data_IF_611787104829
#
_entry.id   IF_611787104829
#
_cell.length_a   1.000
_cell.length_b   1.000
_cell.length_c   1.000
_cell.angle_alpha   90.00
_cell.angle_beta   90.00
_cell.angle_gamma   90.00
#
_symmetry.space_group_name_H-M   'P 1'
#
loop_
_entity.id
_entity.type
_entity.pdbx_description
1 polymer ?
#
# COMPACT_ATOMS: atom_id res chain seq x y z
N UNK A 1 -0.54 -38.07 -5.41
CA UNK A 1 0.22 -37.02 -4.34
C UNK A 1 -0.98 -36.77 -3.49
N UNK A 2 -1.28 -37.15 -2.45
CA UNK A 2 -2.53 -36.77 -1.69
C UNK A 2 -2.22 -35.19 -1.13
N UNK A 3 -3.40 -34.06 -2.18
CA UNK A 3 -3.35 -33.06 -1.58
C UNK A 3 -3.91 -32.71 0.12
N UNK A 4 -2.68 -32.35 0.43
CA UNK A 4 -2.86 -32.06 1.95
C UNK A 4 -3.37 -30.75 2.45
N UNK A 5 -4.24 -30.70 2.69
CA UNK A 5 -5.60 -29.56 3.14
C UNK A 5 -4.72 -29.18 4.27
N UNK A 6 -4.07 -27.81 4.13
CA UNK A 6 -3.17 -27.37 5.20
C UNK A 6 -3.88 -27.28 6.23
N UNK A 7 -3.75 -27.31 7.97
CA UNK A 7 -4.72 -27.08 8.67
C UNK A 7 -5.48 -25.95 8.98
N UNK A 8 -6.78 -25.65 8.74
CA UNK A 8 -7.54 -24.30 8.61
C UNK A 8 -7.27 -23.59 9.95
N UNK A 9 -7.34 -22.32 9.90
CA UNK A 9 -6.89 -21.85 11.26
C UNK A 9 -8.07 -21.68 12.09
N UNK A 10 -8.91 -21.96 13.73
CA UNK A 10 -9.64 -21.51 13.89
C UNK A 10 -10.48 -20.91 13.81
N UNK A 11 -11.74 -21.12 13.63
CA UNK A 11 -12.92 -20.20 13.28
C UNK A 11 -12.77 -19.09 14.34
N UNK A 12 -13.05 -17.65 13.54
CA UNK A 12 -12.87 -16.34 14.39
C UNK A 12 -11.02 -16.13 14.33
N UNK A 13 -9.89 -16.54 13.58
CA UNK A 13 -8.48 -16.09 13.48
C UNK A 13 -8.13 -15.71 12.85
N UNK A 14 -7.72 -14.52 12.80
CA UNK A 14 -6.68 -14.06 11.60
C UNK A 14 -5.53 -14.76 11.28
N UNK A 15 -4.92 -15.33 9.94
CA UNK A 15 -4.28 -15.66 9.97
C UNK A 15 -3.30 -14.56 9.21
N UNK A 16 -1.75 -14.66 9.61
CA UNK A 16 -0.81 -13.69 8.58
C UNK A 16 0.87 -14.78 8.30
N UNK A 17 0.32 -15.46 7.32
CA UNK A 17 1.65 -16.17 7.21
C UNK A 17 3.13 -14.90 5.93
N UNK A 18 4.17 -15.55 7.44
CA UNK A 18 4.55 -14.14 6.96
C UNK A 18 5.56 -14.59 5.97
N UNK A 19 6.16 -15.59 5.38
CA UNK A 19 6.62 -16.43 4.58
C UNK A 19 6.18 -15.96 3.45
N UNK A 20 5.14 -16.49 3.20
CA UNK A 20 3.93 -16.56 2.33
C UNK A 20 3.70 -14.78 1.88
N UNK A 21 3.67 -14.22 2.51
CA UNK A 21 3.52 -12.89 2.25
C UNK A 21 5.18 -12.38 1.66
N UNK A 22 6.45 -12.86 2.33
CA UNK A 22 7.42 -12.21 1.32
C UNK A 22 7.73 -12.46 -0.23
N UNK A 23 7.23 -13.73 -0.03
CA UNK A 23 7.41 -14.40 -1.16
C UNK A 23 6.64 -14.02 -2.63
N UNK A 24 4.89 -13.84 -2.39
CA UNK A 24 3.70 -13.46 -2.68
C UNK A 24 4.56 -11.98 -3.12
N UNK A 25 4.80 -10.88 -2.14
CA UNK A 25 4.68 -9.65 -2.14
C UNK A 25 6.28 -9.23 -3.13
N UNK A 26 6.62 -9.71 -3.57
CA UNK A 26 8.38 -9.28 -3.35
C UNK A 26 9.06 -8.42 -4.01
N UNK A 27 8.02 -8.13 -4.97
CA UNK A 27 7.92 -6.29 -5.75
C UNK A 27 7.23 -5.61 -5.94
N UNK A 28 7.75 -4.70 -5.39
CA UNK A 28 6.38 -3.46 -5.41
C UNK A 28 5.29 -3.28 -6.59
N UNK A 29 5.90 -3.17 -7.57
CA UNK A 29 4.77 -4.09 -8.77
C UNK A 29 3.81 -4.96 -8.38
N UNK A 30 4.12 -5.79 -8.49
CA UNK A 30 3.50 -7.07 -7.90
C UNK A 30 2.17 -6.87 -6.88
N UNK A 31 2.73 -5.92 -5.69
CA UNK A 31 2.09 -6.04 -4.76
C UNK A 31 1.02 -4.73 -4.85
N UNK A 32 1.19 -3.68 -5.58
CA UNK A 32 0.40 -2.86 -6.08
C UNK A 32 -0.53 -3.86 -6.90
N UNK A 33 -0.29 -4.60 -8.15
CA UNK A 33 -1.50 -5.07 -9.20
C UNK A 33 -2.16 -6.04 -8.20
N UNK A 34 -1.81 -6.79 -7.00
CA UNK A 34 -2.62 -7.63 -6.08
C UNK A 34 -3.23 -6.86 -5.23
N UNK A 35 -2.78 -5.82 -5.14
CA UNK A 35 -3.23 -4.93 -3.84
C UNK A 35 -4.24 -3.79 -3.95
N UNK A 36 -4.52 -3.78 -5.24
CA UNK A 36 -5.22 -2.53 -6.02
C UNK A 36 -6.53 -2.59 -5.78
N UNK A 37 -6.82 -4.34 -6.82
CA UNK A 37 -8.43 -4.57 -6.67
C UNK A 37 -8.70 -5.03 -5.52
N UNK A 38 -8.46 -5.89 -4.41
CA UNK A 38 -8.59 -5.37 -3.29
C UNK A 38 -8.92 -4.31 -2.94
N UNK A 39 -8.74 -3.19 -2.75
CA UNK A 39 -8.73 -1.78 -2.18
C UNK A 39 -9.81 -0.99 -3.27
N UNK A 40 -10.45 -1.52 -4.27
CA UNK A 40 -10.88 -1.05 -4.92
C UNK A 40 -12.54 -1.39 -5.03
N UNK A 41 -12.64 -3.31 -4.46
CA UNK A 41 -13.50 -3.78 -4.25
C UNK A 41 -14.04 -3.35 -2.62
N UNK A 42 -13.13 -2.44 -2.29
CA UNK A 42 -13.41 -2.13 -0.64
C UNK A 42 -13.05 -3.32 0.34
N UNK A 43 -12.36 -4.55 0.00
CA UNK A 43 -11.74 -5.22 1.12
C UNK A 43 -11.09 -4.81 1.67
N UNK A 44 -10.09 -3.63 1.38
CA UNK A 44 -9.04 -3.34 2.03
C UNK A 44 -9.20 -1.51 2.42
N UNK A 45 -9.05 -0.85 3.46
CA UNK A 45 -8.89 0.14 3.85
C UNK A 45 -8.00 0.89 2.82
N UNK A 46 -7.90 1.97 2.47
CA UNK A 46 -6.65 3.12 2.11
C UNK A 46 -5.48 3.22 3.07
N UNK A 47 -5.57 3.28 4.28
CA UNK A 47 -4.92 3.20 5.31
C UNK A 47 -3.90 2.36 5.57
N UNK A 48 -4.74 0.65 5.54
CA UNK A 48 -4.41 -0.53 5.50
C UNK A 48 -3.37 -0.98 4.06
N UNK A 49 -4.34 -0.80 2.80
CA UNK A 49 -3.19 -0.24 1.83
C UNK A 49 -1.79 -0.09 1.98
N UNK A 50 -2.19 1.88 2.69
CA UNK A 50 -0.35 1.83 2.69
C UNK A 50 0.69 1.15 3.84
N UNK A 51 -0.46 1.05 4.99
CA UNK A 51 0.86 0.09 5.44
C UNK A 51 1.13 -1.14 5.31
N UNK A 52 0.42 -1.84 4.54
CA UNK A 52 0.86 -3.22 3.70
C UNK A 52 1.87 -2.68 2.92
N UNK A 53 1.97 -1.54 2.31
CA UNK A 53 2.30 -1.17 0.96
C UNK A 53 4.25 -0.60 1.57
N UNK A 54 3.98 -0.27 2.75
CA UNK A 54 5.06 0.25 3.34
C UNK A 54 5.67 -0.87 4.22
N UNK A 55 5.55 -2.18 4.59
CA UNK A 55 6.08 -3.16 5.41
C UNK A 55 6.24 -4.25 4.49
N UNK A 56 5.99 -4.39 3.41
CA UNK A 56 6.41 -5.31 2.45
C UNK A 56 7.76 -4.95 2.25
N UNK A 57 8.78 -6.26 1.74
CA UNK A 57 9.63 -5.60 1.30
C UNK A 57 10.06 -5.17 -0.20
N UNK A 58 10.48 -3.81 0.55
CA UNK A 58 11.61 -2.74 -0.81
C UNK A 58 12.42 -3.55 -0.56
N UNK A 59 13.44 -3.05 -1.37
CA UNK A 59 14.67 -3.33 -2.00
C UNK A 59 15.76 -3.07 -0.81
N UNK A 60 15.33 -2.32 0.00
CA UNK A 60 15.87 -1.33 1.02
C UNK A 60 16.03 -2.88 2.58
N UNK A 61 15.52 -4.08 2.38
CA UNK A 61 15.54 -5.15 3.63
C UNK A 61 17.30 -5.61 3.11
N UNK A 62 16.86 -6.21 2.32
CA UNK A 62 18.04 -6.99 1.32
C UNK A 62 19.57 -5.97 1.69
N UNK A 63 19.78 -5.06 1.64
CA UNK A 63 20.54 -4.01 1.30
C UNK A 63 21.47 -4.16 2.77
N UNK A 64 19.99 -3.54 3.97
CA UNK A 64 20.72 -3.40 4.93
C UNK A 64 20.85 -4.51 5.60
N UNK A 65 20.83 -5.73 5.63
CA UNK A 65 20.92 -7.33 5.73
C UNK A 65 22.46 -7.19 5.71
N UNK A 66 22.81 -7.12 4.23
CA UNK A 66 24.32 -8.08 4.16
C UNK A 66 25.33 -6.68 4.61
N UNK A 67 24.90 -5.36 4.81
CA UNK A 67 25.81 -4.83 5.45
C UNK A 67 25.86 -4.78 6.77
N UNK A 68 24.68 -5.31 7.45
CA UNK A 68 24.68 -5.14 9.23
C UNK A 68 25.50 -6.44 9.25
N UNK A 69 25.76 -7.59 8.77
CA UNK A 69 26.29 -8.25 9.15
C UNK A 69 27.53 -8.44 9.17
N UNK A 70 27.99 -7.61 8.01
CA UNK A 70 29.77 -7.25 7.83
C UNK A 70 30.06 -6.58 9.28
N UNK A 71 29.22 -5.53 9.44
CA UNK A 71 29.81 -4.38 10.52
C UNK A 71 29.89 -4.98 11.76
N UNK A 72 28.80 -5.95 12.32
CA UNK A 72 28.78 -6.28 13.57
C UNK A 72 30.23 -7.84 13.48
N UNK A 73 30.17 -8.60 12.60
CA UNK A 73 31.24 -9.22 12.45
C UNK A 73 32.70 -8.30 12.71
N UNK A 74 33.09 -7.29 12.00
CA UNK A 74 34.09 -6.55 11.80
C UNK A 74 34.27 -5.74 13.63
N UNK A 75 33.33 -5.23 14.25
CA UNK A 75 32.96 -4.53 15.57
C UNK A 75 33.24 -6.03 16.83
N UNK A 76 33.19 -6.92 16.78
CA UNK A 76 33.58 -8.36 17.33
C UNK A 76 35.23 -8.49 17.08
N UNK A 77 35.45 -8.72 15.74
CA UNK A 77 36.28 -8.84 15.64
C UNK A 77 37.66 -8.08 16.23
N UNK A 78 37.49 -6.52 16.28
CA UNK A 78 38.39 -5.76 17.21
C UNK A 78 38.16 -5.75 18.31
N UNK A 79 37.43 -6.34 19.15
CA UNK A 79 37.52 -6.27 20.42
C UNK A 79 38.08 -7.71 20.98
N UNK A 80 38.42 -8.61 20.56
CA UNK A 80 39.08 -9.98 20.72
C UNK A 80 40.06 -9.79 20.51
N UNK A 81 41.53 -9.49 21.12
CA UNK A 81 43.07 -9.77 21.18
C UNK A 81 43.07 -11.49 22.12
N UNK A 82 43.90 -12.42 21.29
CA UNK A 82 44.63 -12.83 20.23
C UNK A 82 43.14 -12.42 18.77
N UNK A 83 43.36 -12.73 17.30
CA UNK A 83 42.49 -12.90 16.67
C UNK A 83 41.78 -14.16 16.35
N UNK A 84 40.32 -14.17 16.85
CA UNK A 84 39.48 -15.59 17.03
C UNK A 84 40.39 -16.13 15.57
N UNK A 85 39.93 -17.69 15.49
CA UNK A 85 39.96 -18.47 14.33
C UNK A 85 38.31 -18.13 13.34
N UNK A 86 38.58 -18.65 12.45
CA UNK A 86 36.96 -18.62 11.42
C UNK A 86 35.72 -18.49 11.79
N UNK A 87 35.93 -19.48 13.53
CA UNK A 87 34.47 -19.34 14.20
C UNK A 87 34.17 -18.35 14.12
N UNK A 88 34.46 -16.73 14.79
CA UNK A 88 33.53 -15.71 15.25
C UNK A 88 33.20 -15.14 13.94
N UNK A 89 33.61 -15.25 12.89
CA UNK A 89 32.75 -15.16 11.67
C UNK A 89 31.61 -16.00 11.50
N UNK A 90 31.79 -17.09 11.90
CA UNK A 90 30.18 -18.14 11.40
C UNK A 90 29.71 -17.23 12.56
N UNK A 91 29.76 -17.34 13.93
CA UNK A 91 29.34 -17.31 14.61
C UNK A 91 28.20 -15.53 14.73
N UNK A 92 29.28 -14.33 14.23
CA UNK A 92 28.45 -13.13 13.75
C UNK A 92 27.45 -13.44 12.84
N UNK A 93 27.86 -14.39 11.51
CA UNK A 93 27.40 -14.54 10.64
C UNK A 93 25.21 -15.64 11.46
N UNK A 94 25.52 -16.19 12.26
CA UNK A 94 24.35 -16.66 12.97
C UNK A 94 23.58 -15.99 13.78
N UNK A 95 24.24 -14.98 14.61
CA UNK A 95 23.53 -13.90 15.39
C UNK A 95 23.17 -13.03 14.43
N UNK A 96 24.12 -12.63 13.34
CA UNK A 96 22.93 -11.68 12.37
C UNK A 96 21.88 -11.71 11.89
N UNK A 97 22.16 -13.13 11.43
CA UNK A 97 21.14 -14.36 10.09
C UNK A 97 19.77 -14.32 11.41
N UNK A 98 19.78 -14.82 12.77
CA UNK A 98 18.64 -14.84 13.34
C UNK A 98 18.29 -13.70 13.77
N UNK A 99 19.01 -12.50 13.84
CA UNK A 99 18.49 -11.45 14.36
C UNK A 99 17.77 -10.44 13.42
N UNK A 100 18.34 -10.61 12.09
CA UNK A 100 17.35 -10.19 11.08
C UNK A 100 15.77 -10.76 10.77
N UNK A 101 15.94 -12.00 10.94
CA UNK A 101 14.59 -13.05 11.03
C UNK A 101 13.85 -12.31 11.64
N UNK A 102 14.50 -12.03 13.30
CA UNK A 102 13.22 -11.47 14.53
C UNK A 102 12.69 -10.34 13.94
N UNK A 103 13.88 -9.31 13.76
CA UNK A 103 13.45 -7.88 13.02
C UNK A 103 12.35 -8.12 12.28
N UNK A 104 12.46 -8.81 10.96
CA UNK A 104 11.43 -9.33 10.16
C UNK A 104 10.28 -9.48 10.35
N UNK A 105 10.08 -10.36 11.53
CA UNK A 105 8.88 -10.75 11.93
C UNK A 105 8.00 -10.31 13.00
N UNK A 106 9.06 -9.54 13.26
CA UNK A 106 8.73 -8.18 14.14
C UNK A 106 7.70 -7.00 13.71
N UNK A 107 8.28 -6.50 12.36
CA UNK A 107 7.72 -5.04 11.50
C UNK A 107 6.46 -5.77 10.72
N UNK A 108 6.59 -6.94 10.29
CA UNK A 108 5.16 -7.86 10.06
C UNK A 108 4.42 -7.96 11.14
N UNK A 109 4.79 -8.46 12.48
CA UNK A 109 4.03 -8.31 13.23
C UNK A 109 3.26 -6.94 13.43
N UNK A 110 4.14 -5.97 13.27
CA UNK A 110 3.42 -4.40 13.75
C UNK A 110 2.56 -3.82 12.86
N UNK A 111 2.67 -4.36 11.38
CA UNK A 111 1.96 -4.36 10.21
C UNK A 111 0.58 -4.53 10.58
N UNK A 112 0.56 -6.04 10.96
CA UNK A 112 -0.62 -7.23 11.10
C UNK A 112 -0.87 -6.28 12.35
N UNK A 113 -0.78 -5.93 13.73
CA UNK A 113 -1.49 -5.76 14.72
C UNK A 113 -1.63 -3.97 14.72
N UNK A 114 -1.15 -3.27 13.33
CA UNK A 114 -1.40 -2.07 12.79
C UNK A 114 -2.73 -1.91 12.19
N UNK A 115 -2.97 -2.84 11.46
CA UNK A 115 -4.41 -2.95 10.54
C UNK A 115 -5.67 -3.13 11.27
N UNK A 116 -6.27 -1.84 10.21
CA UNK A 116 -7.68 -1.41 11.01
C UNK A 116 -8.73 -2.33 11.15
N UNK A 117 -9.40 -2.40 9.63
CA UNK A 117 -10.01 -3.63 8.82
C UNK A 117 -9.01 -5.27 9.24
N UNK A 118 -9.52 -5.55 10.02
CA UNK A 118 -9.09 -6.97 9.74
C UNK A 118 -9.61 -8.29 9.02
N UNK A 119 -11.29 -7.90 9.07
CA UNK A 119 -11.92 -8.79 8.30
C UNK A 119 -11.85 -8.56 6.80
N UNK A 120 -11.67 -6.92 6.36
CA UNK A 120 -11.42 -6.86 5.38
C UNK A 120 -10.27 -7.38 4.63
N UNK A 121 -9.21 -7.33 5.29
CA UNK A 121 -7.72 -8.06 5.07
C UNK A 121 -7.70 -9.36 5.23
N UNK A 122 -8.23 -10.22 6.01
CA UNK A 122 -8.49 -11.64 5.72
C UNK A 122 -9.39 -11.89 4.52
N UNK A 123 -9.82 -11.02 4.21
CA UNK A 123 -11.49 -11.77 2.74
C UNK A 123 -9.82 -11.01 1.63
N UNK A 124 -9.48 -10.19 1.43
CA UNK A 124 -8.49 -9.81 0.84
C UNK A 124 -7.01 -10.77 0.46
N UNK A 125 -7.04 -11.11 1.40
CA UNK A 125 -5.44 -12.21 1.73
C UNK A 125 -6.08 -13.54 1.07
N UNK A 126 -7.14 -13.95 0.77
CA UNK A 126 -7.76 -15.42 0.54
C UNK A 126 -8.48 -15.26 -0.66
N UNK A 127 -8.73 -13.91 -1.13
CA UNK A 127 -8.67 -13.97 -2.29
C UNK A 127 -7.58 -13.71 -3.25
N UNK A 128 -6.37 -13.21 -2.91
CA UNK A 128 -4.86 -13.11 -3.31
C UNK A 128 -4.43 -14.80 -3.27
N UNK A 129 -4.35 -15.81 -1.96
CA UNK A 129 -4.35 -17.01 -2.29
C UNK A 129 -5.07 -17.61 -3.29
N UNK A 130 -6.10 -17.55 -3.93
CA UNK A 130 -6.54 -18.26 -4.51
C UNK A 130 -6.41 -18.07 -6.02
N UNK A 131 -5.84 -16.52 -6.22
CA UNK A 131 -4.84 -16.22 -7.85
C UNK A 131 -3.83 -16.68 -7.85
N UNK A 132 -3.16 -16.79 -6.44
CA UNK A 132 -1.46 -17.34 -6.96
C UNK A 132 -1.26 -17.92 -6.04
N UNK A 133 -2.02 -18.98 -5.42
CA UNK A 133 -1.85 -19.96 -4.70
C UNK A 133 -1.04 -19.67 -3.02
N UNK A 134 -1.54 -20.88 -2.43
CA UNK A 134 -0.96 -20.88 -0.78
C UNK A 134 -0.04 -21.82 -0.65
N UNK A 135 1.26 -21.12 -0.09
CA UNK A 135 2.15 -21.91 0.33
C UNK A 135 2.09 -21.99 1.62
N UNK A 136 1.55 -23.09 2.52
CA UNK A 136 1.99 -23.12 4.13
C UNK A 136 3.61 -22.57 4.23
N UNK A 137 3.50 -21.53 5.50
CA UNK A 137 5.00 -21.34 6.28
C UNK A 137 5.16 -21.46 7.72
N UNK A 138 5.83 -21.91 7.94
CA UNK A 138 6.41 -22.43 9.60
C UNK A 138 5.72 -20.87 10.56
N UNK A 139 5.68 -19.75 9.93
CA UNK A 139 5.64 -18.69 10.89
C UNK A 139 4.21 -17.96 10.40
N UNK A 140 3.06 -18.41 11.06
CA UNK A 140 2.06 -17.77 11.07
C UNK A 140 1.97 -17.21 12.41
N UNK A 141 1.86 -15.88 12.37
CA UNK A 141 1.04 -14.75 13.55
C UNK A 141 -0.30 -14.51 12.78
N UNK A 142 -1.07 -14.85 14.04
CA UNK A 142 -2.57 -15.09 14.39
C UNK A 142 -3.03 -14.36 15.50
N UNK A 143 -4.31 -13.45 14.93
CA UNK A 143 -5.11 -12.60 15.80
C UNK A 143 -6.59 -12.88 15.85
N UNK A 144 -6.76 -12.80 17.37
CA UNK A 144 -8.62 -13.21 16.85
C UNK A 144 -9.44 -12.04 16.29
N UNK A 145 -9.92 -12.48 15.27
CA UNK A 145 -11.01 -11.69 15.02
C UNK A 145 -11.82 -11.19 16.25
N UNK A 146 -11.93 -9.88 16.21
CA UNK A 146 -12.57 -9.05 17.69
C UNK A 146 -14.37 -9.17 16.93
N UNK A 147 -14.96 -9.74 17.96
CA UNK A 147 -16.47 -10.14 17.43
C UNK A 147 -17.38 -8.56 17.02
N UNK A 148 -16.52 -7.27 17.38
CA UNK A 148 -17.02 -6.20 17.21
C UNK A 148 -16.88 -5.80 15.62
N UNK A 149 -15.91 -6.29 15.12
CA UNK A 149 -15.84 -5.90 13.73
C UNK A 149 -16.63 -6.80 12.78
N UNK A 150 -17.29 -8.03 13.25
CA UNK A 150 -18.59 -8.53 12.54
C UNK A 150 -20.21 -7.94 12.41
N UNK A 151 -20.22 -6.72 13.53
CA UNK A 151 -21.87 -5.88 12.49
C UNK A 151 -20.64 -5.42 11.67
N UNK A 152 -20.91 -6.01 10.07
CA UNK A 152 -21.30 -5.96 9.36
C UNK A 152 -21.60 -4.06 8.84
N UNK A 153 -20.23 -3.33 8.40
CA UNK A 153 -21.05 -1.76 7.88
C UNK A 153 -22.11 -2.58 7.17
N UNK A 154 -23.47 -1.95 6.94
CA UNK A 154 -24.50 -1.88 6.14
C UNK A 154 -24.59 -1.86 4.92
N UNK A 155 -23.57 -0.55 4.49
CA UNK A 155 -23.60 -1.00 3.11
C UNK A 155 -22.85 -2.03 2.62
N UNK A 156 -22.54 -3.15 3.19
CA UNK A 156 -21.99 -4.07 2.33
C UNK A 156 -23.29 -5.08 1.84
N UNK A 157 -24.14 -5.40 3.04
CA UNK A 157 -25.03 -6.17 2.64
C UNK A 157 -25.86 -5.41 1.51
N UNK A 158 -25.86 -4.47 0.92
CA UNK A 158 -27.09 -4.12 -0.61
C UNK A 158 -26.17 -4.38 -1.74
N UNK A 159 -24.69 -5.17 -2.23
CA UNK A 159 -23.82 -5.45 -2.68
C UNK A 159 -24.13 -7.28 -3.12
N UNK A 160 -24.18 -7.47 -1.84
CA UNK A 160 -24.27 -9.04 -2.00
C UNK A 160 -25.68 -9.91 -1.86
N UNK A 161 -26.80 -8.77 -1.91
CA UNK A 161 -28.27 -9.48 -2.91
C UNK A 161 -28.01 -9.92 -4.39
N UNK A 162 -28.06 -11.47 -4.30
CA UNK A 162 -28.61 -11.91 -5.60
C UNK A 162 -28.96 -11.42 -6.12
N UNK A 163 -29.02 -10.71 -7.41
CA UNK A 163 -30.01 -10.40 -8.15
C UNK A 163 -30.80 -11.20 -8.47
N UNK A 164 -31.86 -11.86 -7.97
CA UNK A 164 -32.62 -12.96 -8.06
C UNK A 164 -33.97 -12.18 -8.68
N UNK A 165 -33.82 -11.74 -9.69
CA UNK A 165 -35.14 -11.48 -10.47
C UNK A 165 -35.73 -12.67 -10.70
N UNK A 166 -36.45 -12.64 -9.28
CA UNK A 166 -38.00 -13.43 -9.41
C UNK A 166 -38.99 -12.98 -10.85
N UNK A 167 -38.49 -13.16 -11.77
CA UNK A 167 -39.34 -12.88 -13.08
C UNK A 167 -40.33 -14.11 -12.84
N UNK A 168 -41.92 -13.72 -12.08
CA UNK A 168 -42.80 -14.53 -12.26
C UNK A 168 -42.72 -15.47 -13.84
N UNK A 169 -43.54 -16.79 -14.12
CA UNK A 169 -43.84 -17.01 -15.34
C UNK A 169 -45.58 -16.87 -15.57
N UNK A 170 -45.58 -15.68 -16.27
CA UNK A 170 -46.71 -15.01 -16.95
C UNK A 170 -47.20 -15.37 -18.12
N UNK A 171 -47.42 -16.87 -18.42
CA UNK A 171 -48.06 -17.58 -19.27
C UNK A 171 -49.00 -16.31 -20.09
N UNK A 172 -48.60 -15.73 -21.29
CA UNK A 172 -49.86 -15.67 -22.11
C UNK A 172 -49.62 -15.46 -23.51
N UNK A 173 -50.08 -16.16 -24.34
CA UNK A 173 -49.84 -16.03 -25.92
C UNK A 173 -49.47 -14.48 -26.83
N UNK A 174 -48.62 -14.77 -28.01
CA UNK A 174 -48.70 -14.28 -28.95
C UNK A 174 -49.23 -13.01 -29.02
N UNK A 175 -47.54 -12.26 -29.37
CA UNK A 175 -47.72 -11.66 -31.22
C UNK A 175 -46.06 -11.13 -31.71
N UNK A 176 -45.87 -11.12 -33.03
CA UNK A 176 -44.18 -10.71 -33.50
C UNK A 176 -44.23 -9.33 -33.27
N UNK A 177 -43.43 -9.01 -32.07
CA UNK A 177 -43.32 -7.61 -32.22
C UNK A 177 -41.80 -7.00 -31.96
N UNK A 178 -41.47 -6.64 -33.11
CA UNK A 178 -40.36 -5.65 -33.59
C UNK A 178 -38.87 -6.13 -32.56
N UNK A 179 -37.72 -6.42 -32.91
CA UNK A 179 -36.72 -6.32 -31.84
C UNK A 179 -36.37 -5.75 -31.29
N UNK A 180 -35.80 -5.57 -29.87
CA UNK A 180 -35.57 -4.71 -28.78
C UNK A 180 -34.27 -4.33 -28.82
N UNK A 181 -33.80 -2.58 -29.43
CA UNK A 181 -32.68 -2.61 -29.95
C UNK A 181 -31.87 -2.90 -28.79
N UNK A 182 -30.47 -3.42 -28.82
CA UNK A 182 -29.78 -3.27 -27.57
C UNK A 182 -29.68 -3.08 -26.49
N UNK A 183 -30.16 -3.02 -25.16
CA UNK A 183 -30.45 -2.45 -24.34
C UNK A 183 -28.37 -1.84 -24.09
N UNK A 184 -29.06 -0.28 -23.94
CA UNK A 184 -27.14 0.17 -24.24
C UNK A 184 -26.59 -0.10 -22.34
N UNK A 185 -25.09 -0.89 -22.86
CA UNK A 185 -24.60 -0.81 -21.79
C UNK A 185 -24.61 0.12 -20.78
N UNK A 186 -24.66 0.31 -19.13
CA UNK A 186 -24.44 1.41 -18.83
C UNK A 186 -22.42 1.98 -18.78
N UNK A 187 -21.67 1.06 -19.39
CA UNK A 187 -20.90 1.48 -19.94
C UNK A 187 -20.96 2.41 -20.93
N UNK A 188 -21.94 1.95 -21.59
CA UNK A 188 -21.89 3.20 -23.37
C UNK A 188 -22.42 4.26 -22.73
N UNK A 189 -23.39 4.64 -21.78
CA UNK A 189 -23.83 5.69 -20.96
C UNK A 189 -22.63 6.88 -20.49
N UNK A 190 -22.08 6.10 -19.76
CA UNK A 190 -20.67 6.48 -19.45
C UNK A 190 -19.46 7.12 -20.02
N UNK A 191 -20.02 6.33 -21.16
CA UNK A 191 -18.90 6.74 -22.76
C UNK A 191 -19.75 8.24 -23.10
N UNK A 192 -20.84 7.97 -23.34
CA UNK A 192 -21.49 8.96 -24.31
C UNK A 192 -21.30 10.18 -23.30
N UNK A 193 -21.61 10.03 -21.90
CA UNK A 193 -21.82 11.27 -20.71
C UNK A 193 -20.04 11.96 -21.10
N UNK A 194 -19.11 11.09 -21.12
CA UNK A 194 -17.90 12.36 -21.51
C UNK A 194 -17.42 12.28 -22.87
N UNK A 195 -18.39 12.58 -23.52
CA UNK A 195 -18.03 12.95 -24.99
C UNK A 195 -18.82 14.23 -24.66
N UNK A 196 -19.98 14.78 -23.96
CA UNK A 196 -20.69 15.90 -24.28
C UNK A 196 -19.49 16.70 -23.62
N UNK A 197 -19.17 16.32 -22.47
CA UNK A 197 -18.52 17.19 -21.39
C UNK A 197 -16.78 17.19 -22.23
N UNK A 198 -16.39 18.26 -23.20
CA UNK A 198 -15.21 18.54 -23.81
C UNK A 198 -14.39 18.42 -22.80
N UNK A 199 -13.21 17.87 -23.28
CA UNK A 199 -11.52 17.49 -22.72
C UNK A 199 -11.22 18.49 -22.28
N UNK A 200 -11.40 19.80 -23.20
CA UNK A 200 -10.51 20.95 -22.60
C UNK A 200 -10.75 21.53 -21.45
N UNK A 201 -12.08 21.30 -21.03
CA UNK A 201 -12.53 22.65 -19.76
C UNK A 201 -11.93 22.49 -18.33
N UNK A 202 -11.90 21.18 -17.88
CA UNK A 202 -11.77 20.75 -16.42
C UNK A 202 -10.07 21.69 -16.42
N UNK A 203 -9.37 20.95 -17.18
CA UNK A 203 -8.26 21.81 -16.71
C UNK A 203 -7.48 23.09 -17.15
N UNK A 204 -8.57 23.74 -17.98
CA UNK A 204 -8.20 25.16 -18.00
C UNK A 204 -8.94 26.02 -16.74
N UNK A 205 -9.69 25.44 -16.40
CA UNK A 205 -10.12 26.16 -14.56
C UNK A 205 -9.09 25.93 -13.41
N UNK A 206 -7.67 24.91 -13.35
CA UNK A 206 -7.06 24.59 -12.75
C UNK A 206 -6.42 25.86 -13.32
N UNK A 207 -5.46 25.79 -14.34
CA UNK A 207 -4.76 26.39 -14.56
C UNK A 207 -5.36 28.39 -14.57
N UNK A 208 -6.28 28.51 -14.73
CA UNK A 208 -6.90 30.07 -14.29
C UNK A 208 -7.28 29.86 -12.57
N UNK A 209 -7.31 29.42 -12.14
CA UNK A 209 -7.45 29.42 -10.86
C UNK A 209 -8.51 29.74 -10.18
N UNK A 210 -9.35 29.28 -11.16
CA UNK A 210 -11.35 29.31 -11.02
C UNK A 210 -11.80 28.36 -10.80
N UNK A 211 -12.90 27.92 -9.79
CA UNK A 211 -13.39 26.70 -9.56
C UNK A 211 -14.53 26.65 -10.58
N UNK A 212 -14.59 25.19 -11.25
CA UNK A 212 -16.12 24.95 -12.05
C UNK A 212 -17.17 25.83 -12.15
N UNK A 213 -17.55 26.70 -11.05
CA UNK A 213 -18.48 27.77 -10.92
C UNK A 213 -18.34 28.65 -11.26
N UNK A 214 -16.81 28.65 -11.84
CA UNK A 214 -16.71 30.39 -12.13
C UNK A 214 -15.99 31.45 -11.07
N UNK A 215 -16.05 31.03 -9.42
CA UNK A 215 -15.90 32.01 -8.50
C UNK A 215 -13.71 31.55 -8.56
N UNK A 216 -13.27 32.42 -8.05
CA UNK A 216 -12.34 32.79 -7.91
C UNK A 216 -11.39 31.91 -6.55
N UNK A 217 -10.50 30.90 -6.97
CA UNK A 217 -9.92 30.12 -5.49
C UNK A 217 -9.63 31.56 -4.66
N UNK A 218 -9.93 31.69 -3.85
CA UNK A 218 -9.58 32.22 -2.51
C UNK A 218 -8.25 32.18 -1.93
N UNK A 219 -7.30 32.53 -2.45
CA UNK A 219 -5.54 32.39 -1.86
C UNK A 219 -5.92 32.93 -0.61
N UNK A 220 -5.84 31.52 -0.03
CA UNK A 220 -5.92 31.63 1.51
C UNK A 220 -4.32 32.32 2.11
N UNK A 221 -4.84 33.86 2.52
CA UNK A 221 -2.88 34.63 3.06
C UNK A 221 -3.29 33.43 4.25
N UNK A 222 -1.89 32.96 4.82
CA UNK A 222 -1.37 32.59 5.79
C UNK A 222 -1.21 33.27 7.00
N UNK A 223 -2.76 33.20 7.68
CA UNK A 223 -3.01 34.11 9.07
C UNK A 223 -2.13 33.09 9.69
N UNK A 224 -0.61 33.75 9.84
CA UNK A 224 0.34 33.45 11.12
C UNK A 224 0.24 33.75 12.27
N UNK A 225 -1.14 33.55 13.15
CA UNK A 225 -1.59 33.55 14.63
C UNK A 225 -0.88 32.55 15.07
N UNK A 226 0.00 33.44 16.12
CA UNK A 226 0.83 32.56 17.27
C UNK A 226 -0.24 31.65 18.27
N UNK A 227 -0.40 30.48 18.75
CA UNK A 227 -0.45 29.92 19.73
C UNK A 227 -0.27 28.87 20.47
N UNK A 228 0.48 28.83 21.12
CA UNK A 228 1.77 27.97 21.80
C UNK A 228 0.34 26.73 22.69
N UNK A 229 0.65 25.50 22.13
CA UNK A 229 0.10 24.36 22.62
C UNK A 229 0.61 23.34 21.73
N UNK A 230 1.52 22.27 22.26
CA UNK A 230 1.96 20.93 22.02
C UNK A 230 1.50 20.87 20.30
N UNK A 231 2.65 21.20 19.90
CA UNK A 231 2.23 20.38 18.04
C UNK A 231 2.66 18.68 17.95
N UNK A 232 1.29 18.64 18.03
CA UNK A 232 1.41 17.47 16.71
C UNK A 232 1.58 18.08 15.84
N UNK A 233 2.56 17.60 15.16
CA UNK A 233 3.27 18.42 13.72
C UNK A 233 2.38 17.90 12.62
N UNK A 234 1.46 19.70 11.66
CA UNK A 234 0.70 18.92 11.22
C UNK A 234 1.53 18.75 9.76
N UNK A 235 0.64 17.18 8.80
CA UNK A 235 1.03 16.96 8.13
C UNK A 235 1.54 18.05 6.74
N UNK A 236 0.85 19.11 7.40
CA UNK A 236 1.49 20.52 6.17
C UNK A 236 2.58 21.63 6.75
N UNK A 237 2.87 21.11 8.05
CA UNK A 237 4.59 21.95 8.23
C UNK A 237 5.71 20.80 7.35
N UNK A 238 5.36 19.59 7.41
CA UNK A 238 6.27 18.60 6.84
C UNK A 238 6.72 19.41 4.85
N UNK A 239 5.58 19.61 4.91
CA UNK A 239 5.97 19.57 2.96
C UNK A 239 6.26 21.16 3.43
N UNK A 240 6.03 22.28 4.25
CA UNK A 240 6.75 23.56 3.63
C UNK A 240 8.24 23.51 3.82
N UNK A 241 8.54 22.35 5.36
CA UNK A 241 10.46 22.01 5.28
C UNK A 241 10.73 21.28 4.42
N UNK A 242 10.07 20.35 3.45
CA UNK A 242 10.74 19.71 2.67
C UNK A 242 10.88 20.92 1.33
N UNK A 243 9.54 21.21 1.03
CA UNK A 243 9.76 22.52 -0.50
C UNK A 243 11.27 23.54 0.46
N UNK A 244 11.52 24.01 1.29
CA UNK A 244 12.36 24.55 1.84
C UNK A 244 13.86 23.84 1.33
N UNK A 245 14.13 22.36 1.64
CA UNK A 245 14.91 21.33 1.84
C UNK A 245 15.27 21.52 0.22
N UNK A 246 14.35 21.33 -0.43
CA UNK A 246 14.72 21.07 -1.80
C UNK A 246 14.73 22.17 -2.66
N UNK A 247 14.46 23.39 -2.61
CA UNK A 247 15.29 24.80 -3.42
C UNK A 247 16.29 25.35 -2.61
N UNK A 248 16.68 24.65 -1.40
CA UNK A 248 18.19 24.96 -0.60
C UNK A 248 19.00 23.72 -1.91
N UNK A 249 18.62 22.49 -1.96
CA UNK A 249 19.62 21.65 -2.62
C UNK A 249 19.52 22.31 -4.23
N UNK A 250 18.53 23.02 -5.17
CA UNK A 250 18.82 23.14 -5.93
C UNK A 250 19.88 24.55 -6.14
N UNK A 251 19.37 25.21 -5.31
CA UNK A 251 20.52 26.64 -5.37
C UNK A 251 21.80 25.92 -5.12
N UNK A 252 22.41 25.05 -4.21
CA UNK A 252 23.45 24.43 -4.19
C UNK A 252 23.95 23.74 -5.30
N UNK A 253 23.17 23.04 -6.18
CA UNK A 253 23.76 22.60 -7.56
C UNK A 253 23.46 23.62 -8.46
N UNK A 254 23.02 24.87 -8.45
CA UNK A 254 23.17 26.36 -9.65
C UNK A 254 24.80 26.77 -8.97
N UNK A 255 24.72 27.47 -7.72
CA UNK A 255 26.36 27.74 -7.29
C UNK A 255 27.15 26.87 -7.65
N UNK A 256 27.13 25.48 -7.81
CA UNK A 256 28.10 24.82 -8.14
C UNK A 256 28.34 24.33 -9.77
N UNK A 257 27.48 24.72 -10.79
CA UNK A 257 27.65 25.30 -12.21
C UNK A 257 28.42 26.73 -12.30
N UNK A 258 27.87 27.66 -11.38
CA UNK A 258 28.69 28.84 -11.97
C UNK A 258 30.06 28.44 -11.38
N UNK A 259 30.35 28.10 -10.37
CA UNK A 259 31.73 27.85 -9.86
C UNK A 259 32.66 26.74 -10.85
N UNK A 260 31.97 26.01 -11.55
CA UNK A 260 32.71 25.41 -12.34
C UNK A 260 33.01 26.14 -13.83
N UNK A 261 31.93 26.95 -14.17
CA UNK A 261 32.25 27.85 -15.71
C UNK A 261 33.35 28.89 -15.30
N UNK A 262 33.47 29.72 -14.10
CA UNK A 262 34.56 30.25 -13.50
C UNK A 262 35.99 29.81 -13.96
N UNK A 263 36.29 28.51 -12.92
CA UNK A 263 37.80 27.76 -13.20
C UNK A 263 37.96 27.49 -14.42
N UNK A 264 36.96 27.44 -15.66
CA UNK A 264 37.34 27.00 -17.04
C UNK A 264 37.43 28.57 -18.12
N UNK A 265 37.26 29.45 -17.23
CA UNK A 265 37.26 30.63 -17.90
C UNK A 265 38.84 30.96 -17.60
N UNK A 266 39.32 30.79 -16.54
CA UNK A 266 40.64 31.49 -16.21
C UNK A 266 42.08 30.34 -17.09
N UNK A 267 41.53 29.91 -18.03
CA UNK A 267 42.72 29.15 -19.12
C UNK A 267 42.81 29.56 -20.49
#
# INVERSE_FOLDING_TARGET
>A
MASSTPPRAPAGMAEYNVRWMENTFRNRKTSESLLTPELENGNLNRSDYERIMKALPGAHYSELMGFGTSAVGAVLYSHFKPPPKIHVGLIGYLVGETLGKGLRVWTHRRCFLGIENVHGFTRAMDNIKRKVGYSPGLISITRPLSSYDAEETPFQKEFDTPYGGDVAPVSAAVKPQTQPAAARSRWDEIRAARQTDGPTKSWDYVRQGRRPDGTPMRKQKPTSETQNGESWSSPYEDRAVAQANFDAMLEKERRMSTSSKERNAVW
#
